data_IF_160190165695
#
_entry.id   IF_160190165695
#
_cell.length_a   1.000
_cell.length_b   1.000
_cell.length_c   1.000
_cell.angle_alpha   90.00
_cell.angle_beta   90.00
_cell.angle_gamma   90.00
#
_symmetry.space_group_name_H-M   'P 1'
#
loop_
_entity.id
_entity.type
_entity.pdbx_description
1 polymer ?
#
# COMPACT_ATOMS: atom_id res chain seq x y z
N UNK A 1 -6.05 5.81 13.86
CA UNK A 1 -7.24 5.61 13.15
C UNK A 1 -8.37 5.69 14.07
N UNK A 2 -9.31 6.69 14.03
CA UNK A 2 -10.35 6.84 15.09
C UNK A 2 -11.31 5.52 14.73
N UNK A 3 -11.78 5.24 15.71
CA UNK A 3 -13.01 3.85 15.57
C UNK A 3 -14.51 4.96 14.94
N UNK A 4 -14.73 4.62 14.19
CA UNK A 4 -15.87 4.41 13.42
C UNK A 4 -17.19 4.41 14.07
N UNK A 5 -17.13 5.50 15.16
CA UNK A 5 -18.61 5.14 16.42
C UNK A 5 -19.77 5.63 15.70
N UNK A 6 -20.48 4.59 15.47
CA UNK A 6 -22.18 5.08 15.38
C UNK A 6 -22.70 5.85 16.22
N UNK A 7 -22.96 6.56 16.26
CA UNK A 7 -24.17 7.28 17.13
C UNK A 7 -25.25 6.86 17.47
N UNK A 8 -25.97 6.33 16.97
CA UNK A 8 -27.10 5.64 17.18
C UNK A 8 -27.21 3.83 17.49
N UNK A 9 -27.67 3.14 18.60
CA UNK A 9 -27.32 2.09 18.85
C UNK A 9 -28.20 1.32 17.72
N UNK A 10 -28.24 0.03 17.27
CA UNK A 10 -28.37 -0.83 16.42
C UNK A 10 -30.17 -0.81 16.49
N UNK A 11 -30.53 -1.61 17.93
CA UNK A 11 -31.69 -1.15 18.21
C UNK A 11 -32.88 -0.23 17.61
N UNK A 12 -32.37 1.10 18.02
CA UNK A 12 -33.14 2.69 17.42
C UNK A 12 -33.07 2.44 15.93
N UNK A 13 -31.77 2.10 15.26
CA UNK A 13 -31.70 1.88 13.86
C UNK A 13 -32.84 0.89 12.71
N UNK A 14 -32.88 -0.16 13.62
CA UNK A 14 -33.80 -1.39 13.02
C UNK A 14 -35.71 -0.67 13.63
N UNK A 15 -35.58 0.19 14.66
CA UNK A 15 -36.84 0.79 14.93
C UNK A 15 -37.34 1.93 13.80
N UNK A 16 -36.39 2.73 13.75
CA UNK A 16 -36.72 3.66 12.49
C UNK A 16 -36.82 3.40 10.99
N UNK A 17 -36.23 2.69 10.83
CA UNK A 17 -35.98 1.35 9.40
C UNK A 17 -37.76 0.64 9.53
N UNK A 18 -38.17 0.02 10.39
CA UNK A 18 -39.33 -0.52 10.57
C UNK A 18 -40.49 0.31 10.19
N UNK A 19 -40.45 1.67 11.29
CA UNK A 19 -41.40 2.55 10.79
C UNK A 19 -41.46 3.78 9.58
N UNK A 20 -40.35 3.47 9.24
CA UNK A 20 -40.13 3.72 7.38
C UNK A 20 -41.18 3.23 6.51
N UNK A 21 -40.46 1.47 6.79
CA UNK A 21 -40.81 0.35 6.24
C UNK A 21 -42.75 0.07 6.21
N UNK A 22 -43.20 0.37 7.16
CA UNK A 22 -44.43 0.18 7.97
C UNK A 22 -45.17 1.63 6.96
N UNK A 23 -44.48 2.57 6.54
CA UNK A 23 -45.14 3.67 6.18
C UNK A 23 -46.16 4.58 7.35
N UNK A 24 -45.60 4.13 8.85
CA UNK A 24 -46.00 4.75 9.80
C UNK A 24 -45.62 6.37 9.71
N UNK A 25 -44.69 6.75 9.28
CA UNK A 25 -43.57 8.08 9.08
C UNK A 25 -43.17 7.99 7.66
N UNK A 26 -43.59 8.88 7.07
CA UNK A 26 -42.53 9.94 6.06
C UNK A 26 -40.62 9.98 5.88
N UNK A 27 -40.72 9.80 4.82
CA UNK A 27 -38.60 8.95 4.65
C UNK A 27 -38.21 10.57 5.52
N UNK A 28 -38.79 12.62 5.18
CA UNK A 28 -38.17 13.08 5.87
C UNK A 28 -38.33 13.48 7.36
N UNK A 29 -39.48 13.03 7.93
CA UNK A 29 -39.90 13.21 9.27
C UNK A 29 -38.89 11.90 10.16
N UNK A 30 -38.77 10.68 9.74
CA UNK A 30 -37.85 10.00 10.28
C UNK A 30 -36.86 9.95 10.14
N UNK A 31 -35.96 10.43 9.43
CA UNK A 31 -34.63 11.18 9.03
C UNK A 31 -34.35 12.10 9.89
N UNK A 32 -35.18 12.73 10.11
CA UNK A 32 -34.87 14.59 10.74
C UNK A 32 -35.03 13.46 13.35
N UNK A 33 -36.30 12.62 13.00
CA UNK A 33 -36.17 12.45 14.38
C UNK A 33 -34.79 11.46 14.49
N UNK A 34 -34.13 10.75 13.31
CA UNK A 34 -33.36 10.11 13.73
C UNK A 34 -32.13 10.89 14.08
N UNK A 35 -31.86 12.03 12.87
CA UNK A 35 -30.81 12.78 13.25
C UNK A 35 -29.97 12.46 12.35
N UNK A 36 -30.13 12.20 11.05
CA UNK A 36 -29.71 11.36 9.71
C UNK A 36 -30.41 12.28 8.23
N UNK A 37 -29.35 11.81 7.56
CA UNK A 37 -29.78 12.28 5.84
C UNK A 37 -30.72 11.36 5.10
N UNK A 38 -31.52 12.01 4.29
CA UNK A 38 -32.77 10.43 3.85
C UNK A 38 -32.51 9.92 3.18
N UNK A 39 -30.78 10.19 2.51
CA UNK A 39 -29.76 9.33 2.04
C UNK A 39 -29.91 8.00 2.82
N UNK A 40 -29.10 8.68 4.00
CA UNK A 40 -29.07 7.57 5.08
C UNK A 40 -30.04 6.15 5.44
N UNK A 41 -31.06 6.68 5.72
CA UNK A 41 -32.18 6.36 5.71
C UNK A 41 -32.66 5.41 4.79
N UNK A 42 -32.48 5.93 3.59
CA UNK A 42 -33.06 4.69 2.29
C UNK A 42 -31.70 4.04 2.60
N UNK A 43 -30.62 4.08 2.78
CA UNK A 43 -29.49 3.32 2.76
C UNK A 43 -29.83 2.23 3.93
N UNK A 44 -30.48 2.40 4.81
CA UNK A 44 -30.44 1.53 6.10
C UNK A 44 -31.65 0.70 5.71
N UNK A 45 -32.28 0.94 5.02
CA UNK A 45 -33.79 0.00 4.45
C UNK A 45 -33.49 -0.98 3.73
N UNK A 46 -32.57 -0.40 2.52
CA UNK A 46 -31.71 -1.22 1.55
C UNK A 46 -30.70 -2.16 2.13
N UNK A 47 -30.17 -2.08 3.42
CA UNK A 47 -29.60 -2.61 3.98
C UNK A 47 -30.33 -4.15 4.51
N UNK A 48 -30.91 -3.38 5.63
CA UNK A 48 -32.54 -4.15 6.17
C UNK A 48 -32.99 -5.32 5.16
N UNK A 49 -33.58 -4.93 4.68
CA UNK A 49 -34.10 -5.33 3.06
C UNK A 49 -33.11 -6.69 2.94
N UNK A 50 -32.27 -6.65 2.90
CA UNK A 50 -31.18 -7.28 2.18
C UNK A 50 -30.13 -8.36 2.87
N UNK A 51 -30.16 -7.64 4.15
CA UNK A 51 -28.85 -8.75 5.53
C UNK A 51 -29.87 -8.72 6.73
N UNK A 52 -30.91 -8.18 6.77
CA UNK A 52 -31.80 -7.76 7.68
C UNK A 52 -30.92 -7.20 8.45
N UNK A 53 -31.55 -7.12 10.26
CA UNK A 53 -31.46 -6.67 11.63
C UNK A 53 -29.92 -6.48 11.53
N UNK A 54 -29.44 -8.11 11.41
CA UNK A 54 -27.68 -8.08 11.78
C UNK A 54 -27.01 -6.94 10.63
N UNK A 55 -27.67 -6.60 9.08
CA UNK A 55 -26.94 -5.49 8.37
C UNK A 55 -26.60 -4.26 8.66
N UNK A 56 -27.76 -4.15 10.14
CA UNK A 56 -27.48 -2.45 10.54
C UNK A 56 -26.02 -2.87 11.49
N UNK A 57 -25.40 -3.73 12.25
CA UNK A 57 -24.51 -3.84 12.72
C UNK A 57 -23.28 -3.73 12.15
N UNK A 58 -22.72 -2.55 12.99
CA UNK A 58 -21.16 -2.24 12.96
C UNK A 58 -20.26 -3.07 12.42
N UNK A 59 -19.85 -3.55 11.51
CA UNK A 59 -18.78 -4.54 11.04
C UNK A 59 -17.33 -3.41 11.10
N UNK A 60 -16.14 -4.25 11.78
CA UNK A 60 -15.07 -3.82 11.41
C UNK A 60 -14.51 -4.31 10.14
N UNK A 61 -14.90 -4.91 9.76
CA UNK A 61 -14.33 -5.19 8.11
C UNK A 61 -15.41 -5.19 7.01
N UNK A 62 -14.47 -4.63 5.97
CA UNK A 62 -15.99 -4.42 5.06
C UNK A 62 -16.10 -6.10 4.21
N UNK A 63 -17.58 -5.23 3.70
CA UNK A 63 -17.70 -7.02 2.98
C UNK A 63 -16.98 -7.03 2.09
N UNK A 64 -16.39 -8.66 1.71
CA UNK A 64 -15.48 -8.65 0.03
C UNK A 64 -16.63 -9.04 -0.79
N UNK A 65 -16.28 -8.66 -2.22
CA UNK A 65 -16.79 -9.39 -3.38
C UNK A 65 -16.06 -9.79 -4.05
N UNK A 66 -16.80 -10.24 -4.84
CA UNK A 66 -15.63 -11.34 -6.30
C UNK A 66 -15.41 -10.47 -6.81
N UNK A 67 -14.10 -10.71 -7.86
CA UNK A 67 -14.56 -10.29 -9.09
C UNK A 67 -15.34 -10.30 -10.23
N UNK A 68 -16.17 -11.38 -10.12
CA UNK A 68 -17.15 -12.26 -11.14
C UNK A 68 -18.07 -11.08 -10.83
N UNK A 69 -18.54 -11.14 -9.79
CA UNK A 69 -19.82 -10.42 -9.08
C UNK A 69 -19.41 -8.81 -9.75
N UNK A 70 -18.29 -8.06 -9.15
CA UNK A 70 -18.38 -6.97 -9.83
C UNK A 70 -18.49 -6.48 -11.11
N UNK A 71 -17.66 -7.16 -11.76
CA UNK A 71 -17.75 -7.25 -13.06
C UNK A 71 -19.70 -7.50 -13.64
N UNK A 72 -20.37 -8.37 -13.20
CA UNK A 72 -21.68 -9.08 -14.03
C UNK A 72 -22.58 -7.56 -12.94
N UNK A 73 -22.24 -6.88 -11.79
CA UNK A 73 -22.89 -5.88 -11.55
C UNK A 73 -22.92 -4.35 -12.38
N UNK A 74 -21.49 -4.22 -12.42
CA UNK A 74 -21.09 -3.27 -13.78
C UNK A 74 -21.75 -3.79 -14.93
N UNK A 75 -21.39 -4.93 -16.12
CA UNK A 75 -22.52 -4.90 -17.17
C UNK A 75 -23.82 -5.02 -16.96
N UNK A 76 -24.63 -5.15 -15.72
CA UNK A 76 -26.02 -5.30 -15.67
C UNK A 76 -26.00 -3.66 -15.91
N UNK A 77 -25.73 -2.65 -15.41
CA UNK A 77 -25.88 -1.77 -14.99
C UNK A 77 -25.25 -0.93 -16.90
N UNK A 78 -24.39 -1.14 -16.93
CA UNK A 78 -24.34 -0.35 -18.09
C UNK A 78 -24.96 -1.32 -20.19
N UNK A 79 -25.35 -2.53 -19.38
CA UNK A 79 -26.71 -2.62 -20.25
C UNK A 79 -28.03 -1.78 -20.09
N UNK A 80 -28.16 -0.95 -19.29
CA UNK A 80 -29.11 0.03 -19.47
C UNK A 80 -30.64 -0.84 -18.56
N UNK A 81 -30.31 -1.59 -18.07
CA UNK A 81 -31.63 -2.31 -17.23
C UNK A 81 -32.18 -1.41 -15.86
N UNK A 82 -31.19 -0.80 -15.45
CA UNK A 82 -31.69 -0.82 -14.04
C UNK A 82 -31.22 0.41 -13.98
N UNK A 83 -31.65 1.35 -13.08
CA UNK A 83 -31.10 2.64 -11.90
C UNK A 83 -30.01 1.46 -10.91
N UNK A 84 -29.07 2.89 -10.59
CA UNK A 84 -27.90 2.62 -9.94
C UNK A 84 -27.96 1.66 -8.60
N UNK A 85 -29.43 2.06 -8.25
CA UNK A 85 -29.61 1.71 -6.40
C UNK A 85 -30.38 0.08 -6.83
N UNK A 86 -31.48 0.24 -7.90
CA UNK A 86 -31.65 -1.53 -8.21
C UNK A 86 -30.86 -2.33 -8.36
N UNK A 87 -29.84 -1.95 -9.35
CA UNK A 87 -28.34 -3.10 -9.32
C UNK A 87 -27.93 -3.41 -8.02
N UNK A 88 -27.51 -2.07 -7.18
CA UNK A 88 -26.95 -2.19 -5.87
C UNK A 88 -27.87 -3.33 -4.97
N UNK A 89 -28.71 -3.40 -5.12
CA UNK A 89 -29.71 -4.32 -4.52
C UNK A 89 -30.02 -5.45 -4.56
N UNK A 90 -29.86 -5.77 -6.36
CA UNK A 90 -29.70 -7.25 -6.76
C UNK A 90 -28.31 -7.95 -6.22
N UNK A 91 -27.19 -7.24 -6.58
CA UNK A 91 -26.18 -8.16 -6.02
C UNK A 91 -25.79 -7.82 -4.57
N UNK A 92 -26.89 -7.25 -3.49
CA UNK A 92 -26.50 -6.68 -2.20
C UNK A 92 -25.41 -5.95 -1.71
N UNK A 93 -25.03 -4.73 -2.69
CA UNK A 93 -24.14 -3.78 -2.37
C UNK A 93 -24.55 -3.07 -1.27
N UNK A 94 -23.94 -3.15 -0.36
CA UNK A 94 -24.29 -2.07 1.02
C UNK A 94 -24.41 -0.77 0.47
N UNK A 95 -24.06 -0.29 -0.86
CA UNK A 95 -23.91 0.67 -1.21
C UNK A 95 -23.87 1.29 -2.35
N UNK A 96 -24.61 1.99 -3.14
CA UNK A 96 -24.49 3.20 -4.84
C UNK A 96 -23.07 3.48 -4.77
N UNK A 97 -22.64 3.83 -4.10
CA UNK A 97 -21.10 4.59 -3.97
C UNK A 97 -20.06 3.52 -4.20
N UNK A 98 -20.49 2.18 -4.19
CA UNK A 98 -19.24 1.42 -4.22
C UNK A 98 -19.75 0.86 -5.95
N UNK A 99 -20.83 0.84 -6.47
CA UNK A 99 -20.94 0.24 -7.35
C UNK A 99 -20.69 1.90 -8.37
N UNK A 100 -20.52 2.80 -8.39
CA UNK A 100 -20.28 3.90 -9.03
C UNK A 100 -18.63 3.97 -8.83
N UNK A 101 -18.01 3.32 -8.13
CA UNK A 101 -16.37 3.42 -7.83
C UNK A 101 -16.35 2.29 -8.75
N UNK A 102 -16.71 1.24 -9.05
CA UNK A 102 -16.47 0.00 -9.64
C UNK A 102 -16.50 0.08 -10.97
N UNK A 103 -17.97 1.06 -11.68
CA UNK A 103 -18.40 1.18 -12.73
C UNK A 103 -16.48 2.16 -13.48
N UNK A 104 -16.37 3.35 -12.70
CA UNK A 104 -15.64 4.20 -13.11
C UNK A 104 -14.11 3.71 -12.91
N UNK A 105 -13.89 2.23 -12.44
CA UNK A 105 -12.62 1.55 -12.32
C UNK A 105 -12.70 0.60 -13.68
N UNK A 106 -13.94 0.35 -13.94
CA UNK A 106 -14.31 -0.92 -15.45
C UNK A 106 -13.91 -0.07 -16.10
N UNK A 107 -14.48 2.06 -16.45
CA UNK A 107 -14.04 2.44 -17.32
C UNK A 107 -12.93 2.90 -18.05
N UNK A 108 -12.25 3.12 -16.94
CA UNK A 108 -10.40 3.50 -16.90
C UNK A 108 -10.25 2.24 -17.63
N UNK A 109 -9.56 1.00 -17.14
CA UNK A 109 -9.03 -0.25 -17.07
C UNK A 109 -9.68 -1.26 -17.61
N UNK A 110 -11.00 -1.53 -18.29
CA UNK A 110 -11.94 -2.44 -19.09
C UNK A 110 -12.01 -3.73 -18.00
N UNK A 111 -11.31 -3.94 -16.93
CA UNK A 111 -11.68 -5.13 -15.88
C UNK A 111 -11.35 -4.63 -14.60
N UNK A 112 -11.59 -5.16 -13.75
CA UNK A 112 -11.37 -5.09 -12.32
C UNK A 112 -10.03 -5.69 -11.93
N UNK A 113 -8.95 -5.25 -12.77
CA UNK A 113 -7.47 -6.11 -12.01
C UNK A 113 -7.26 -5.80 -10.83
N UNK A 114 -7.17 -6.71 -9.96
CA UNK A 114 -6.51 -6.91 -8.71
C UNK A 114 -5.89 -5.77 -8.52
N UNK A 115 -5.51 -4.35 -7.86
CA UNK A 115 -4.33 -3.96 -7.60
C UNK A 115 -3.05 -4.81 -6.69
N UNK A 116 -2.54 -5.75 -6.93
CA UNK A 116 -1.74 -6.84 -6.73
C UNK A 116 -1.15 -6.57 -8.17
N UNK A 117 -0.26 -5.04 -8.24
CA UNK A 117 0.54 -4.72 -9.03
C UNK A 117 2.20 -5.15 -8.60
N UNK A 118 1.87 -5.69 -7.53
CA UNK A 118 3.00 -6.66 -7.01
C UNK A 118 2.42 -7.93 -6.43
N UNK A 119 3.19 -8.91 -7.06
CA UNK A 119 2.88 -10.51 -6.31
C UNK A 119 2.99 -10.56 -5.43
N UNK A 120 1.75 -11.22 -4.61
CA UNK A 120 1.72 -10.92 -2.88
C UNK A 120 2.33 -12.11 -2.25
N UNK A 121 3.14 -12.48 -2.97
CA UNK A 121 4.72 -13.23 -2.61
C UNK A 121 5.34 -13.02 -1.52
N UNK A 122 5.01 -13.85 -0.43
CA UNK A 122 5.24 -13.39 1.09
C UNK A 122 6.68 -13.85 0.76
N UNK A 123 8.26 -13.40 0.21
CA UNK A 123 9.53 -13.22 -0.09
C UNK A 123 9.98 -13.29 1.44
N UNK A 124 10.11 -14.75 1.58
CA UNK A 124 10.86 -15.33 2.90
C UNK A 124 12.23 -15.38 2.87
N UNK A 125 12.78 -15.79 1.40
CA UNK A 125 13.87 -16.41 0.88
C UNK A 125 15.08 -14.98 1.21
N UNK A 126 15.98 -15.28 1.33
CA UNK A 126 17.32 -14.07 1.58
C UNK A 126 17.89 -14.84 0.29
N UNK A 127 18.23 -13.82 -1.42
CA UNK A 127 19.27 -14.06 -2.44
C UNK A 127 20.39 -13.75 -2.31
N UNK A 128 21.35 -14.43 -2.92
CA UNK A 128 22.87 -13.95 -2.71
C UNK A 128 22.89 -13.59 -3.92
N UNK A 129 23.87 -12.93 -4.70
CA UNK A 129 24.19 -11.83 -5.06
C UNK A 129 24.09 -12.44 -6.62
N UNK A 130 24.74 -13.38 -7.08
CA UNK A 130 24.64 -14.75 -7.94
C UNK A 130 23.36 -14.95 -8.57
N UNK A 131 22.35 -15.38 -7.46
CA UNK A 131 21.20 -15.67 -7.06
C UNK A 131 20.28 -14.71 -8.40
N UNK A 132 20.77 -12.94 -7.37
CA UNK A 132 20.05 -11.97 -7.98
C UNK A 132 20.53 -11.09 -9.18
N UNK A 133 21.92 -11.73 -9.79
CA UNK A 133 22.34 -11.30 -11.13
C UNK A 133 21.37 -12.13 -12.08
N UNK A 134 21.49 -13.48 -11.71
CA UNK A 134 20.27 -14.57 -12.76
C UNK A 134 18.99 -14.09 -12.60
N UNK A 135 18.93 -13.69 -11.97
CA UNK A 135 16.93 -13.10 -11.83
C UNK A 135 17.17 -11.84 -12.97
N UNK A 136 17.92 -11.13 -12.83
CA UNK A 136 17.81 -9.52 -13.58
C UNK A 136 17.91 -10.05 -14.88
N UNK A 137 19.19 -10.71 -14.90
CA UNK A 137 19.43 -11.30 -16.34
C UNK A 137 18.58 -11.83 -17.44
N UNK A 138 17.36 -12.88 -16.65
CA UNK A 138 16.60 -13.70 -16.95
C UNK A 138 15.64 -12.77 -17.10
N UNK A 139 14.72 -11.71 -16.35
CA UNK A 139 13.89 -10.73 -16.94
C UNK A 139 14.09 -9.91 -17.57
N UNK A 140 15.42 -9.40 -18.13
CA UNK A 140 16.00 -8.68 -19.40
C UNK A 140 15.75 -9.39 -20.72
N UNK A 141 15.95 -10.44 -20.63
CA UNK A 141 15.93 -11.64 -21.62
C UNK A 141 14.66 -11.81 -21.72
N UNK A 142 13.76 -11.59 -20.48
CA UNK A 142 12.26 -11.67 -21.25
C UNK A 142 11.46 -10.52 -21.46
N UNK A 143 12.09 -9.60 -22.07
CA UNK A 143 11.57 -8.62 -22.55
C UNK A 143 10.63 -7.35 -21.48
N UNK A 144 11.59 -7.50 -20.60
CA UNK A 144 11.31 -7.28 -18.61
C UNK A 144 9.63 -7.48 -18.35
N UNK A 145 9.81 -8.67 -18.61
CA UNK A 145 8.55 -9.73 -17.82
C UNK A 145 8.87 -9.56 -16.17
N UNK A 146 8.71 -8.74 -15.49
CA UNK A 146 8.51 -8.40 -14.34
C UNK A 146 8.05 -9.24 -13.40
N UNK A 147 6.62 -9.70 -14.25
CA UNK A 147 5.50 -10.54 -13.60
C UNK A 147 5.72 -12.07 -13.94
N UNK A 148 6.22 -12.49 -14.62
CA UNK A 148 6.29 -13.68 -14.60
C UNK A 148 7.97 -14.19 -13.83
N UNK A 149 8.82 -13.52 -14.27
CA UNK A 149 10.23 -13.42 -13.12
C UNK A 149 9.90 -13.33 -11.95
N UNK A 150 9.17 -12.43 -11.20
CA UNK A 150 8.92 -12.55 -10.04
C UNK A 150 8.01 -13.64 -9.39
N UNK A 151 7.46 -14.45 -10.08
CA UNK A 151 6.67 -15.96 -10.01
C UNK A 151 7.23 -16.86 -10.12
N UNK A 152 8.29 -17.22 -11.00
CA UNK A 152 9.08 -17.90 -11.28
C UNK A 152 10.22 -18.10 -10.25
N UNK A 153 11.12 -17.29 -9.71
CA UNK A 153 11.92 -17.09 -8.53
C UNK A 153 11.46 -16.61 -7.48
N UNK A 154 9.83 -16.82 -7.21
CA UNK A 154 9.00 -16.40 -5.78
C UNK A 154 10.21 -14.98 -5.40
N UNK A 155 10.38 -14.28 -6.02
CA UNK A 155 11.04 -12.35 -5.50
C UNK A 155 9.30 -11.73 -5.57
N UNK A 156 9.43 -10.53 -4.77
CA UNK A 156 8.45 -10.02 -4.43
C UNK A 156 8.82 -8.80 -6.05
N UNK A 157 7.86 -8.47 -6.62
CA UNK A 157 7.81 -7.73 -7.62
C UNK A 157 8.74 -6.00 -7.71
N UNK A 158 8.35 -5.88 -6.37
CA UNK A 158 9.07 -4.55 -5.61
C UNK A 158 10.93 -4.61 -6.15
N UNK A 159 11.14 -5.88 -5.41
CA UNK A 159 12.49 -6.29 -4.87
C UNK A 159 13.01 -6.29 -6.69
N UNK A 160 12.48 -7.51 -7.43
CA UNK A 160 13.10 -7.78 -8.86
C UNK A 160 12.86 -6.44 -9.82
N UNK A 161 12.07 -5.38 -9.54
CA UNK A 161 12.24 -3.94 -10.32
C UNK A 161 13.06 -3.27 -9.55
N UNK A 162 13.50 -2.88 -8.76
CA UNK A 162 14.85 -2.27 -8.08
C UNK A 162 15.89 -2.92 -7.91
N UNK A 163 16.36 -4.29 -8.59
CA UNK A 163 17.27 -4.96 -8.85
C UNK A 163 17.68 -4.46 -10.27
N UNK A 164 16.70 -4.51 -11.09
CA UNK A 164 16.70 -4.54 -12.18
C UNK A 164 17.20 -2.79 -12.41
N UNK A 165 16.70 -1.97 -12.33
CA UNK A 165 16.78 -0.41 -12.00
C UNK A 165 18.50 -0.14 -11.89
N UNK A 166 18.56 -0.75 -10.59
CA UNK A 166 20.09 -0.81 -10.16
C UNK A 166 21.39 -1.28 -11.22
N UNK A 167 21.03 -2.38 -11.97
CA UNK A 167 21.47 -3.41 -12.60
C UNK A 167 21.71 -2.40 -13.52
N UNK A 168 21.08 -1.85 -14.52
CA UNK A 168 20.83 -0.71 -15.59
C UNK A 168 21.96 0.26 -15.48
N UNK A 169 22.22 1.14 -14.44
CA UNK A 169 22.68 2.14 -13.68
C UNK A 169 24.54 2.06 -13.18
N UNK A 170 24.45 0.85 -12.51
CA UNK A 170 25.68 0.62 -12.21
C UNK A 170 25.85 -1.19 -12.11
N UNK A 171 25.59 -1.97 -12.95
CA UNK A 171 26.02 -3.40 -13.69
C UNK A 171 25.68 -3.93 -12.36
N UNK A 172 26.50 -5.49 -12.00
CA UNK A 172 26.62 -6.51 -11.02
C UNK A 172 26.49 -5.83 -9.74
N UNK A 173 27.49 -4.36 -10.00
CA UNK A 173 27.70 -3.86 -8.69
C UNK A 173 26.63 -3.17 -8.27
N UNK A 174 25.50 -2.78 -8.56
CA UNK A 174 24.32 -2.49 -8.28
C UNK A 174 23.44 -3.34 -7.07
N UNK A 175 23.60 -4.61 -7.59
CA UNK A 175 23.30 -5.47 -6.83
C UNK A 175 23.51 -6.21 -5.58
N UNK A 176 24.95 -5.47 -4.34
CA UNK A 176 25.18 -5.89 -3.73
C UNK A 176 24.84 -5.03 -2.73
N UNK A 177 24.49 -6.02 -1.24
CA UNK A 177 24.22 -5.16 -0.41
C UNK A 177 25.37 -4.40 0.51
N UNK A 178 25.13 -3.47 0.40
CA UNK A 178 26.15 -2.02 1.31
C UNK A 178 25.54 -2.09 2.76
N UNK A 179 24.85 -2.35 3.05
CA UNK A 179 24.02 -1.63 4.07
C UNK A 179 25.20 -1.88 5.48
N UNK A 180 25.70 -1.08 6.40
CA UNK A 180 26.47 -1.11 7.50
C UNK A 180 27.82 -1.26 7.39
N UNK A 181 28.17 -0.93 6.11
CA UNK A 181 29.66 -0.70 5.71
C UNK A 181 30.25 0.84 5.53
N UNK A 182 31.53 1.26 6.21
CA UNK A 182 31.58 2.53 6.48
C UNK A 182 32.64 3.04 4.78
N UNK A 183 32.03 3.96 4.45
CA UNK A 183 32.51 4.51 2.94
C UNK A 183 34.31 4.43 2.76
N UNK A 184 34.62 4.55 3.36
CA UNK A 184 35.89 4.69 3.63
C UNK A 184 36.98 2.93 3.38
N UNK A 185 35.93 1.88 3.67
CA UNK A 185 36.01 0.68 3.73
C UNK A 185 35.92 -0.01 2.18
N UNK A 186 35.45 0.69 1.59
CA UNK A 186 34.67 0.12 0.27
C UNK A 186 35.37 0.09 -0.86
N UNK A 187 35.01 -0.79 -2.04
CA UNK A 187 35.62 -0.43 -3.08
C UNK A 187 34.86 0.54 -3.82
N UNK A 188 35.63 1.25 -4.96
CA UNK A 188 35.02 2.59 -6.18
C UNK A 188 34.50 1.54 -7.19
N UNK A 189 33.34 2.45 -7.71
CA UNK A 189 32.71 1.43 -8.84
C UNK A 189 32.55 2.85 -9.82
N UNK A 190 32.97 4.09 -9.84
CA UNK A 190 33.22 4.84 -10.47
C UNK A 190 34.41 6.24 -10.27
N UNK A 191 35.00 6.73 -10.87
CA UNK A 191 36.03 7.92 -10.55
C UNK A 191 35.61 8.67 -9.34
N UNK A 192 33.92 9.20 -9.61
CA UNK A 192 33.71 10.12 -8.75
C UNK A 192 33.89 9.19 -7.05
N UNK A 193 33.10 8.23 -7.39
CA UNK A 193 33.13 7.12 -6.03
C UNK A 193 34.54 7.19 -5.50
N UNK A 194 36.04 6.76 -6.41
CA UNK A 194 36.47 6.65 -5.84
C UNK A 194 37.15 7.96 -4.99
N UNK A 195 37.07 9.11 -5.60
CA UNK A 195 37.00 10.61 -5.37
C UNK A 195 36.35 10.55 -3.74
N UNK A 196 35.59 10.27 -3.55
CA UNK A 196 35.03 10.82 -2.35
C UNK A 196 35.36 9.43 -1.24
N UNK A 197 35.62 8.26 -1.80
CA UNK A 197 35.94 7.36 -0.22
C UNK A 197 37.47 7.59 -0.74
N UNK A 198 38.03 8.31 -0.92
CA UNK A 198 39.73 9.26 -0.93
C UNK A 198 39.71 9.72 -0.09
N UNK A 199 38.46 11.22 -0.21
CA UNK A 199 38.29 12.37 0.37
C UNK A 199 37.66 11.27 1.81
N UNK A 200 36.95 10.73 2.70
CA UNK A 200 36.78 9.94 3.68
C UNK A 200 37.82 9.46 4.52
N UNK A 201 39.03 8.88 3.46
CA UNK A 201 40.20 7.69 4.11
C UNK A 201 40.74 9.19 4.74
N UNK A 202 41.11 10.61 3.79
CA UNK A 202 42.08 11.94 3.88
C UNK A 202 41.35 12.33 5.37
N UNK A 203 39.85 12.54 5.18
CA UNK A 203 39.34 12.87 6.59
C UNK A 203 39.63 12.39 7.93
N UNK A 204 40.00 11.02 7.85
CA UNK A 204 40.10 9.73 9.35
C UNK A 204 41.56 10.04 9.23
N UNK A 205 42.51 10.09 8.35
CA UNK A 205 43.74 10.60 8.78
C UNK A 205 43.78 12.18 9.28
N UNK A 206 43.37 13.30 8.67
CA UNK A 206 43.18 14.20 9.52
C UNK A 206 42.92 14.23 10.78
N UNK A 207 41.70 13.50 11.46
CA UNK A 207 41.45 13.79 12.17
C UNK A 207 42.16 13.00 13.44
N UNK A 208 42.93 12.04 12.83
CA UNK A 208 43.75 11.31 14.20
C UNK A 208 45.01 12.00 13.97
N UNK A 209 45.05 12.60 12.81
CA UNK A 209 46.77 13.70 12.75
C UNK A 209 46.53 15.25 14.43
N UNK A 210 45.29 15.39 13.97
CA UNK A 210 44.67 16.33 14.83
C UNK A 210 44.37 15.83 16.54
N UNK A 211 44.14 14.72 16.57
CA UNK A 211 44.31 14.17 17.86
C UNK A 211 45.87 13.81 18.84
N UNK A 212 46.63 13.65 17.47
CA UNK A 212 47.54 13.31 17.88
C UNK A 212 48.44 14.63 18.34
N UNK A 213 48.73 15.75 18.06
CA UNK A 213 49.02 17.09 17.90
C UNK A 213 48.20 17.58 19.58
N UNK A 214 46.76 17.61 19.36
CA UNK A 214 46.64 17.93 20.63
C UNK A 214 46.59 17.00 21.82
N UNK A 215 47.10 16.39 21.79
CA UNK A 215 47.56 15.27 22.93
C UNK A 215 49.03 15.72 23.02
N UNK A 216 50.20 15.67 22.24
CA UNK A 216 51.41 16.78 22.39
C UNK A 216 51.45 17.86 22.90
N UNK A 217 50.14 18.75 22.68
CA UNK A 217 50.27 20.34 23.00
C UNK A 217 49.78 19.62 24.79
N UNK A 218 48.95 18.92 24.81
CA UNK A 218 48.52 19.08 26.26
C UNK A 218 49.43 17.92 27.12
N UNK A 219 50.58 17.32 26.64
CA UNK A 219 52.15 16.90 27.34
C UNK A 219 52.81 17.65 27.57
N UNK A 220 52.95 18.86 26.53
CA UNK A 220 53.97 19.83 26.68
C UNK A 220 53.34 20.53 27.97
N UNK A 221 52.02 21.37 28.43
CA UNK A 221 51.40 21.10 28.90
C UNK A 221 51.37 21.26 30.21
N UNK A 222 51.90 19.91 30.64
CA UNK A 222 51.81 19.15 31.94
C UNK A 222 53.29 19.64 32.15
N UNK A 223 54.45 18.89 31.43
CA UNK A 223 55.49 19.43 31.26
C UNK A 223 56.38 20.58 32.27
N UNK A 224 55.54 21.88 31.77
CA UNK A 224 55.71 22.93 32.01
C UNK A 224 54.95 23.51 33.31
N UNK A 225 53.89 22.53 33.60
CA UNK A 225 53.61 22.66 35.48
C UNK A 225 54.64 22.11 36.10
N UNK A 226 55.01 21.19 36.10
CA UNK A 226 55.54 20.52 36.82
C UNK A 226 57.31 20.68 37.17
N UNK A 227 57.24 21.91 36.10
CA UNK A 227 58.90 22.79 36.70
C UNK A 227 58.59 24.30 37.51
#
# INVERSE_FOLDING_TARGET
MGKRQMKLTVEKRVQFVKQYLNGERGSARTAKEAGISSTTLKRWCAIYENEGPAGLIATRKNKGYSKELKLEAVLDYLNGSDSLLRVAKRYELRSTTQLRDWIKRYNTHGDFKSESGGSNVRQTKKFSLEERVEMVLYCIANDYDYSGTAVKYQVKYANLYNWVKRYEKKGKAGLEDRRGQRKAKQESRTPEEDAQIRIAQLEEQVKYQQMEIDLLKKVKELERRDR
#
